data_IF_595395472377
#
_entry.id   IF_595395472377
#
_cell.length_a   1.000
_cell.length_b   1.000
_cell.length_c   1.000
_cell.angle_alpha   90.00
_cell.angle_beta   90.00
_cell.angle_gamma   90.00
#
_symmetry.space_group_name_H-M   'P 1'
#
loop_
_entity.id
_entity.type
_entity.pdbx_description
1 polymer ?
#
# COMPACT_ATOMS: atom_id res chain seq x y z
N UNK A 1 -4.75 -3.96 13.95
CA UNK A 1 -4.37 -2.55 14.35
C UNK A 1 -2.93 -1.62 13.44
N UNK A 2 -2.58 -2.93 12.83
CA UNK A 2 -1.33 -3.20 12.00
C UNK A 2 -1.23 -2.07 10.86
N UNK A 3 -2.48 -2.76 10.41
CA UNK A 3 -2.51 -1.38 8.61
C UNK A 3 -2.90 -0.03 9.12
N UNK A 4 -3.36 0.63 10.32
CA UNK A 4 -3.18 1.94 10.73
C UNK A 4 -2.08 2.24 10.94
N UNK A 5 -0.78 1.56 11.55
CA UNK A 5 0.36 2.20 11.99
C UNK A 5 1.23 1.90 10.44
N UNK A 6 1.27 1.13 9.33
CA UNK A 6 1.42 1.54 8.27
C UNK A 6 1.88 2.78 7.53
N UNK A 7 -0.06 3.23 7.19
CA UNK A 7 -0.63 4.30 6.57
C UNK A 7 0.11 5.32 7.70
N UNK A 8 0.15 5.35 8.55
CA UNK A 8 1.03 6.84 9.83
C UNK A 8 1.95 6.91 9.89
N UNK A 9 3.19 5.93 9.33
CA UNK A 9 4.46 6.23 9.08
C UNK A 9 4.61 6.40 7.86
N UNK A 10 3.89 6.40 6.65
CA UNK A 10 3.61 7.01 5.51
C UNK A 10 3.57 8.47 5.09
N UNK A 11 2.39 8.55 6.22
CA UNK A 11 1.97 10.11 6.21
C UNK A 11 3.67 10.76 7.41
N UNK A 12 3.63 10.37 8.13
CA UNK A 12 5.06 10.85 8.67
C UNK A 12 5.67 11.21 7.99
N UNK A 13 6.52 10.27 7.01
CA UNK A 13 7.61 10.56 6.10
C UNK A 13 7.24 11.32 5.16
N UNK A 14 5.97 11.25 4.51
CA UNK A 14 5.73 12.38 3.75
C UNK A 14 6.25 13.61 4.38
N UNK A 15 5.51 14.15 5.60
CA UNK A 15 5.11 15.52 6.23
C UNK A 15 6.74 15.76 6.22
N UNK A 16 7.46 14.88 7.14
CA UNK A 16 8.57 15.11 7.59
C UNK A 16 9.38 15.41 6.09
N UNK A 17 9.67 14.50 5.09
CA UNK A 17 10.35 14.80 3.83
C UNK A 17 10.36 15.93 2.93
N UNK A 18 8.76 15.97 2.94
CA UNK A 18 8.21 17.43 2.14
C UNK A 18 8.29 18.32 3.05
N UNK A 19 7.74 18.84 3.96
CA UNK A 19 8.18 19.51 4.86
C UNK A 19 6.56 20.70 5.01
N UNK A 20 5.46 19.55 4.87
CA UNK A 20 4.13 19.77 5.12
C UNK A 20 3.16 19.15 6.21
N UNK A 21 2.31 20.15 6.45
CA UNK A 21 1.57 19.29 7.87
C UNK A 21 1.29 17.94 7.95
N UNK A 22 0.52 16.98 8.83
CA UNK A 22 0.07 15.80 8.76
C UNK A 22 -1.31 15.88 7.71
N UNK A 23 -2.18 16.80 8.05
CA UNK A 23 -3.07 17.26 7.15
C UNK A 23 -2.81 17.10 5.76
N UNK A 24 -1.72 17.91 5.68
CA UNK A 24 -1.61 17.66 4.01
C UNK A 24 -0.70 16.48 3.25
N UNK A 25 0.02 16.07 4.26
CA UNK A 25 0.40 14.71 3.96
C UNK A 25 -0.20 13.77 4.17
N UNK A 26 -1.41 13.78 4.52
CA UNK A 26 -2.75 12.47 4.62
C UNK A 26 -3.30 12.83 3.33
N UNK A 27 -3.76 13.71 3.04
CA UNK A 27 -4.24 14.33 1.94
C UNK A 27 -3.57 13.97 0.22
N UNK A 28 -2.35 13.97 0.36
CA UNK A 28 -1.63 13.91 -1.11
C UNK A 28 -1.18 12.53 -0.88
N UNK A 29 -0.82 11.54 0.13
CA UNK A 29 -0.81 9.92 0.33
C UNK A 29 -2.38 9.48 -0.31
N UNK A 30 -3.30 10.21 0.18
CA UNK A 30 -4.36 9.60 -0.03
C UNK A 30 -4.82 9.69 -1.97
N UNK A 31 -4.31 10.94 -2.77
CA UNK A 31 -4.17 11.35 -4.35
C UNK A 31 -3.25 10.33 -4.86
N UNK A 32 -2.08 10.25 -4.55
CA UNK A 32 -1.02 9.16 -5.23
C UNK A 32 -1.74 8.06 -4.94
N UNK A 33 -2.38 7.44 -3.98
CA UNK A 33 -2.85 6.03 -4.06
C UNK A 33 -4.07 5.66 -4.55
N UNK A 34 -4.55 6.95 -4.61
CA UNK A 34 -6.04 6.90 -6.02
C UNK A 34 -5.44 6.93 -7.57
N UNK A 35 -4.43 7.47 -7.87
CA UNK A 35 -3.88 7.85 -9.04
C UNK A 35 -3.26 6.18 -9.56
N UNK A 36 -2.64 5.56 -8.77
CA UNK A 36 -2.30 4.25 -8.27
C UNK A 36 -3.04 3.10 -8.45
N UNK A 37 -4.27 3.24 -7.80
CA UNK A 37 -5.34 2.53 -8.15
C UNK A 37 -5.70 2.54 -9.58
N UNK A 38 -6.18 3.49 -9.75
CA UNK A 38 -6.76 3.85 -11.00
C UNK A 38 -5.60 3.57 -12.71
N UNK A 39 -4.60 3.90 -12.08
CA UNK A 39 -3.59 2.65 -13.16
C UNK A 39 -3.07 2.29 -13.20
N UNK A 40 -3.24 0.85 -11.97
CA UNK A 40 -3.31 -0.74 -11.80
C UNK A 40 -4.33 -1.12 -11.81
N UNK A 41 -3.42 -2.63 -12.84
CA UNK A 41 -4.82 -3.57 -13.29
C UNK A 41 -5.79 -4.25 -11.94
N UNK A 42 -6.64 -4.78 -11.92
CA UNK A 42 -7.38 -4.93 -10.35
C UNK A 42 -6.74 -5.86 -9.47
N UNK A 43 -5.91 -7.21 -9.90
CA UNK A 43 -4.86 -7.91 -8.99
C UNK A 43 -3.91 -7.25 -8.47
N UNK A 44 -3.13 -6.40 -9.18
CA UNK A 44 -2.35 -5.43 -8.72
C UNK A 44 -2.78 -4.29 -7.44
N UNK A 45 -3.94 -3.48 -8.02
CA UNK A 45 -4.77 -2.75 -7.14
C UNK A 45 -5.45 -3.42 -5.40
N UNK A 46 -5.80 -4.78 -5.86
CA UNK A 46 -6.04 -5.39 -3.92
C UNK A 46 -4.90 -6.17 -3.83
N UNK A 47 -3.97 -5.97 -4.65
CA UNK A 47 -2.34 -5.98 -3.69
C UNK A 47 -2.08 -5.42 -2.70
N UNK A 48 -1.78 -3.80 -3.42
CA UNK A 48 -1.84 -2.97 -2.87
C UNK A 48 -2.53 -2.22 -1.24
N UNK A 49 -4.01 -2.69 -1.91
CA UNK A 49 -5.05 -2.43 -0.51
C UNK A 49 -4.47 -3.30 0.47
N UNK A 50 -4.30 -4.66 0.21
CA UNK A 50 -3.59 -5.65 1.09
C UNK A 50 -2.60 -4.86 2.08
N UNK A 51 -1.60 -4.30 1.59
CA UNK A 51 -0.55 -4.03 2.37
C UNK A 51 -0.87 -3.24 3.03
N UNK A 52 -1.90 -1.88 2.41
CA UNK A 52 -2.02 -0.85 3.09
C UNK A 52 -2.80 -0.73 4.57
N UNK A 53 -3.90 -1.52 4.35
CA UNK A 53 -5.03 -2.01 5.60
C UNK A 53 -4.37 -2.96 6.28
N UNK A 54 -3.01 -3.37 6.40
CA UNK A 54 -2.79 -4.48 7.37
C UNK A 54 -3.21 -5.66 7.61
N UNK A 55 -3.83 -6.35 6.34
CA UNK A 55 -4.69 -7.34 6.29
C UNK A 55 -4.03 -8.59 6.16
N UNK A 56 -4.17 -9.18 7.33
CA UNK A 56 -3.41 -11.01 7.02
C UNK A 56 -3.16 -11.77 5.79
N UNK A 57 -3.13 -10.46 4.87
CA UNK A 57 -2.59 -11.51 3.46
C UNK A 57 -1.02 -10.85 3.21
N UNK A 58 -0.28 -10.36 4.21
CA UNK A 58 0.88 -9.48 3.89
C UNK A 58 1.57 -10.37 2.57
N UNK A 59 3.50 -9.62 2.59
CA UNK A 59 3.86 -10.16 1.51
C UNK A 59 3.96 -11.59 1.45
N UNK A 60 3.63 -12.81 2.19
CA UNK A 60 3.84 -14.42 2.32
C UNK A 60 2.63 -15.08 1.13
N UNK A 61 1.65 -14.16 0.95
CA UNK A 61 0.45 -14.80 0.52
C UNK A 61 1.07 -13.86 -1.19
N UNK A 62 1.27 -12.93 -1.48
CA UNK A 62 1.70 -12.78 -2.29
C UNK A 62 2.95 -13.35 -2.89
N UNK A 63 3.78 -13.90 -2.03
CA UNK A 63 5.05 -14.69 -2.15
C UNK A 63 4.61 -16.03 -2.83
N UNK A 64 3.39 -16.64 -1.67
CA UNK A 64 2.73 -17.48 -2.09
C UNK A 64 1.85 -17.99 -3.11
N UNK A 65 1.37 -16.83 -3.74
CA UNK A 65 0.58 -17.24 -5.11
C UNK A 65 1.64 -16.75 -6.17
N UNK A 66 2.84 -16.16 -5.78
CA UNK A 66 4.18 -15.90 -6.97
C UNK A 66 4.66 -17.32 -7.42
N UNK A 67 4.67 -17.88 -5.82
CA UNK A 67 5.50 -19.16 -5.93
C UNK A 67 4.43 -20.18 -6.57
N UNK A 68 3.37 -20.46 -6.66
CA UNK A 68 2.29 -21.00 -6.99
C UNK A 68 2.07 -21.13 -8.71
N UNK A 69 2.50 -19.76 -8.83
CA UNK A 69 2.46 -19.81 -10.46
C UNK A 69 4.45 -19.99 -11.13
N UNK A 70 4.89 -20.17 -10.51
CA UNK A 70 6.20 -20.25 -10.80
C UNK A 70 6.56 -21.86 -10.72
N UNK A 71 5.61 -22.26 -9.98
CA UNK A 71 6.05 -23.61 -9.95
C UNK A 71 5.33 -24.63 -10.58
N UNK A 72 4.08 -24.32 -11.28
CA UNK A 72 3.08 -24.93 -12.22
C UNK A 72 3.78 -25.13 -13.89
N UNK A 73 4.81 -25.03 -13.86
CA UNK A 73 5.25 -25.73 -15.30
C UNK A 73 5.24 -27.10 -15.86
#
# INVERSE_FOLDING_TARGET
MEGKETMDELINMVASKAGISQDQAQKAVNVVLGFLKDKLPAPIAGQIDSVIQGGKGGLGDVAGSLGGMLGKK
#
